data_IF_305003543970
#
_entry.id   IF_305003543970
#
_cell.length_a   1.000
_cell.length_b   1.000
_cell.length_c   1.000
_cell.angle_alpha   90.00
_cell.angle_beta   90.00
_cell.angle_gamma   90.00
#
_symmetry.space_group_name_H-M   'P 1'
#
loop_
_entity.id
_entity.type
_entity.pdbx_description
1 polymer ?
#
# COMPACT_ATOMS: atom_id res chain seq x y z
N UNK A 1 46.53 -14.88 -67.32
CA UNK A 1 45.86 -16.12 -67.41
C UNK A 1 46.40 -16.46 -65.53
N UNK A 2 45.96 -17.44 -65.03
CA UNK A 2 44.68 -17.10 -64.64
C UNK A 2 44.16 -16.59 -62.88
N UNK A 3 43.26 -16.26 -62.24
CA UNK A 3 41.91 -17.15 -62.12
C UNK A 3 40.85 -15.76 -62.54
N UNK A 4 39.83 -16.40 -62.65
CA UNK A 4 38.43 -15.49 -61.22
C UNK A 4 37.80 -16.82 -60.71
N UNK A 5 37.83 -15.98 -59.49
CA UNK A 5 36.97 -15.91 -58.59
C UNK A 5 35.46 -15.17 -58.06
N UNK A 6 34.36 -15.20 -58.62
CA UNK A 6 33.24 -16.43 -58.01
C UNK A 6 32.31 -15.81 -57.03
N UNK A 7 31.29 -15.39 -57.48
CA UNK A 7 30.26 -14.60 -56.64
C UNK A 7 29.98 -15.42 -55.60
N UNK A 8 30.09 -15.58 -54.24
CA UNK A 8 29.32 -16.15 -53.31
C UNK A 8 28.72 -14.72 -52.17
N UNK A 9 27.36 -14.83 -52.30
CA UNK A 9 26.49 -14.16 -51.38
C UNK A 9 26.42 -15.09 -50.13
N UNK A 10 26.83 -14.39 -49.42
CA UNK A 10 26.62 -14.53 -47.61
C UNK A 10 26.34 -13.57 -47.38
N UNK A 11 24.65 -13.40 -47.10
CA UNK A 11 23.75 -12.71 -46.39
C UNK A 11 24.01 -12.64 -44.66
N UNK A 12 24.58 -12.73 -44.33
CA UNK A 12 24.74 -12.50 -42.84
C UNK A 12 23.88 -11.89 -42.14
N UNK A 13 22.73 -12.51 -42.07
CA UNK A 13 21.41 -12.04 -40.98
C UNK A 13 21.69 -12.01 -39.49
N UNK A 14 21.57 -10.88 -38.95
CA UNK A 14 22.09 -10.52 -37.77
C UNK A 14 21.16 -10.70 -36.97
N UNK A 15 21.19 -11.87 -36.32
CA UNK A 15 19.99 -12.58 -34.97
C UNK A 15 20.86 -11.41 -33.79
N UNK A 16 19.83 -10.81 -33.92
CA UNK A 16 19.84 -9.63 -32.29
C UNK A 16 19.05 -10.29 -31.53
N UNK A 17 20.08 -11.27 -30.70
CA UNK A 17 19.35 -11.93 -29.48
C UNK A 17 18.75 -10.38 -28.58
N UNK A 18 17.00 -10.21 -28.93
CA UNK A 18 16.27 -8.98 -27.84
C UNK A 18 16.47 -10.41 -26.65
N UNK A 19 17.00 -10.87 -25.94
CA UNK A 19 17.02 -10.72 -24.61
C UNK A 19 16.60 -10.03 -23.66
N UNK A 20 15.59 -9.15 -23.35
CA UNK A 20 15.51 -8.05 -22.13
C UNK A 20 14.99 -9.67 -21.40
N UNK A 21 15.96 -9.69 -20.68
CA UNK A 21 15.61 -10.43 -19.33
C UNK A 21 15.26 -9.53 -18.48
N UNK A 22 13.79 -9.38 -18.15
CA UNK A 22 13.58 -8.67 -16.88
C UNK A 22 14.35 -8.75 -15.84
N UNK A 23 15.51 -7.83 -15.77
CA UNK A 23 16.12 -7.69 -14.10
C UNK A 23 15.44 -8.28 -13.14
N UNK A 24 14.71 -8.89 -12.80
CA UNK A 24 13.99 -9.42 -11.25
C UNK A 24 15.28 -8.99 -10.24
N UNK A 25 15.15 -7.65 -9.96
CA UNK A 25 16.40 -7.19 -9.53
C UNK A 25 15.88 -7.07 -7.73
N UNK A 26 15.92 -8.71 -6.77
CA UNK A 26 16.12 -8.51 -5.63
C UNK A 26 16.84 -7.64 -5.18
N UNK A 27 15.77 -6.60 -4.65
CA UNK A 27 16.72 -5.74 -3.30
C UNK A 27 17.39 -6.48 -2.20
N UNK A 28 18.96 -6.08 -2.56
CA UNK A 28 19.38 -6.72 -1.88
C UNK A 28 19.81 -6.08 -0.73
N UNK A 29 20.77 -6.20 -0.11
CA UNK A 29 21.22 -4.95 1.26
C UNK A 29 21.76 -4.17 1.07
N UNK A 30 22.73 -4.07 0.04
CA UNK A 30 23.27 -2.82 -0.95
C UNK A 30 22.74 -1.56 -1.64
N UNK A 31 21.45 -2.25 -2.20
CA UNK A 31 20.16 -1.03 -2.53
C UNK A 31 19.45 -0.65 -1.47
N UNK A 32 20.00 -1.98 -0.42
CA UNK A 32 18.83 -1.24 1.12
C UNK A 32 19.32 -0.06 1.48
N UNK A 33 20.96 0.13 1.83
CA UNK A 33 22.23 1.18 2.22
C UNK A 33 21.66 1.73 1.09
N UNK A 34 22.00 1.92 0.10
CA UNK A 34 22.06 2.78 -0.90
C UNK A 34 20.67 3.94 -0.55
N UNK A 35 19.85 3.48 -0.30
CA UNK A 35 18.50 4.21 0.01
C UNK A 35 18.60 5.11 1.37
N UNK A 36 19.35 4.71 1.71
CA UNK A 36 19.73 5.55 3.63
C UNK A 36 20.53 6.75 3.30
N UNK A 37 21.20 6.57 2.18
CA UNK A 37 22.49 7.68 2.23
C UNK A 37 21.95 8.56 1.12
N UNK A 38 21.43 8.37 0.07
CA UNK A 38 21.03 9.02 -1.08
C UNK A 38 19.25 9.66 -1.57
N UNK A 39 19.73 10.70 -1.32
CA UNK A 39 18.47 11.65 -1.69
C UNK A 39 17.46 11.99 -0.43
N UNK A 40 16.68 12.78 -0.16
CA UNK A 40 15.45 12.71 0.64
C UNK A 40 14.50 11.39 -0.17
N UNK A 41 14.63 10.60 0.82
CA UNK A 41 13.19 9.42 1.05
C UNK A 41 11.83 9.78 0.41
N UNK A 42 11.93 9.45 -0.96
CA UNK A 42 10.37 10.08 -1.62
C UNK A 42 9.60 8.56 -1.24
N UNK A 43 9.13 9.08 0.03
CA UNK A 43 8.25 7.89 0.49
C UNK A 43 6.77 7.96 -0.67
N UNK A 44 6.11 7.17 -1.20
CA UNK A 44 5.54 7.12 -1.98
C UNK A 44 3.68 7.14 -0.78
N UNK A 45 3.04 7.60 -1.82
CA UNK A 45 1.40 7.34 -1.38
C UNK A 45 0.72 6.00 -1.71
N UNK A 46 0.10 5.32 -0.49
CA UNK A 46 -0.54 4.49 -0.38
C UNK A 46 -1.76 3.83 -0.77
N UNK A 47 -2.07 2.79 -1.34
CA UNK A 47 -3.61 2.71 -1.37
C UNK A 47 -3.79 0.95 -0.28
N UNK A 48 -4.55 1.48 0.64
CA UNK A 48 -4.74 0.01 1.26
C UNK A 48 -6.22 -0.21 0.80
N UNK A 49 -6.28 -1.41 0.48
CA UNK A 49 -7.34 -2.06 0.34
C UNK A 49 -8.01 -2.96 1.22
N UNK A 50 -9.19 -2.58 2.13
CA UNK A 50 -9.84 -3.54 2.60
C UNK A 50 -10.64 -4.60 2.41
N UNK A 51 -10.69 -5.95 3.11
CA UNK A 51 -11.90 -6.35 2.49
C UNK A 51 -11.60 -8.04 3.89
N UNK A 52 -12.98 -7.13 4.55
CA UNK A 52 -13.55 -7.53 6.22
C UNK A 52 -14.13 -8.78 5.48
N UNK A 53 -13.61 -10.11 6.51
CA UNK A 53 -14.49 -11.51 6.36
C UNK A 53 -15.79 -11.79 7.53
N UNK A 54 -15.61 -11.27 8.66
CA UNK A 54 -17.08 -10.78 9.59
C UNK A 54 -18.20 -9.54 9.49
N UNK A 55 -18.96 -10.20 9.15
CA UNK A 55 -20.69 -8.98 9.64
C UNK A 55 -20.15 -8.15 10.13
N UNK A 56 -19.36 -8.74 11.46
CA UNK A 56 -19.72 -7.91 12.97
C UNK A 56 -18.31 -6.71 12.46
N UNK A 57 -17.34 -6.68 11.91
CA UNK A 57 -16.50 -5.68 11.27
C UNK A 57 -16.90 -4.65 10.29
N UNK A 58 -18.47 -5.00 9.52
CA UNK A 58 -18.92 -4.08 8.85
C UNK A 58 -18.66 -2.29 9.16
N UNK A 59 -18.28 -1.67 8.58
CA UNK A 59 -17.91 0.24 8.70
C UNK A 59 -18.95 0.47 7.90
N UNK A 60 -19.83 1.22 8.65
CA UNK A 60 -21.42 1.62 8.39
C UNK A 60 -22.27 0.59 7.54
N UNK A 61 -21.79 -0.53 7.39
CA UNK A 61 -22.27 -1.58 6.79
C UNK A 61 -21.52 -2.49 5.57
N UNK A 62 -20.67 -1.78 5.11
CA UNK A 62 -19.33 -2.23 4.22
C UNK A 62 -18.51 -3.24 4.53
N UNK A 63 -18.17 -4.07 3.76
CA UNK A 63 -16.64 -4.80 3.99
C UNK A 63 -15.73 -4.65 3.51
N UNK A 64 -15.88 -4.16 2.13
CA UNK A 64 -14.68 -4.12 0.94
C UNK A 64 -14.60 -2.25 0.45
N UNK A 65 -13.49 -1.46 0.89
CA UNK A 65 -13.45 -0.16 1.29
C UNK A 65 -11.71 -0.09 0.91
N UNK A 66 -11.41 1.17 0.12
CA UNK A 66 -10.08 1.73 0.12
C UNK A 66 -9.59 3.07 1.03
N UNK A 67 -8.29 3.03 1.63
CA UNK A 67 -7.88 3.91 2.56
C UNK A 67 -6.88 4.87 1.84
N UNK A 68 -6.54 5.74 1.26
CA UNK A 68 -5.34 6.70 1.07
C UNK A 68 -5.15 7.53 1.77
N UNK A 69 -3.82 7.35 1.82
CA UNK A 69 -2.62 7.49 2.60
C UNK A 69 -1.53 8.21 2.63
N UNK A 70 -1.19 9.41 2.90
CA UNK A 70 0.18 10.31 1.75
C UNK A 70 0.76 10.29 3.21
N UNK A 71 2.26 10.13 2.60
CA UNK A 71 3.77 10.49 3.48
C UNK A 71 3.58 11.83 3.74
N UNK A 72 3.32 12.06 5.06
CA UNK A 72 4.23 13.17 6.26
C UNK A 72 5.73 13.08 6.81
N UNK A 73 6.33 13.46 6.30
CA UNK A 73 8.28 13.38 6.43
C UNK A 73 8.45 13.58 7.74
N UNK A 74 9.03 13.39 9.20
CA UNK A 74 9.21 13.94 9.97
C UNK A 74 11.14 14.31 10.41
N UNK A 75 10.96 14.60 11.39
CA UNK A 75 12.84 14.97 11.73
C UNK A 75 13.83 15.01 11.23
N UNK A 76 13.58 15.49 9.97
CA UNK A 76 14.70 15.53 8.76
C UNK A 76 14.72 13.71 8.35
N UNK A 77 13.91 13.78 7.65
CA UNK A 77 14.02 12.28 7.25
C UNK A 77 13.92 10.71 7.70
N UNK A 78 14.08 10.89 9.24
CA UNK A 78 14.35 9.66 9.97
C UNK A 78 13.23 9.31 10.32
N UNK A 79 11.58 9.74 9.72
CA UNK A 79 10.41 9.37 10.99
C UNK A 79 9.22 9.69 9.24
N UNK A 80 8.44 9.16 9.56
CA UNK A 80 7.70 8.85 8.63
C UNK A 80 5.74 8.49 9.12
N UNK A 81 4.90 9.05 9.12
CA UNK A 81 3.74 8.94 9.31
C UNK A 81 2.66 9.16 7.94
N UNK A 82 1.81 8.77 8.02
CA UNK A 82 0.76 8.95 6.54
C UNK A 82 -0.73 9.25 7.23
N UNK A 83 -0.64 10.39 6.97
CA UNK A 83 -2.00 10.93 6.78
C UNK A 83 -3.00 10.09 6.09
N UNK A 84 -4.10 10.24 6.28
CA UNK A 84 -4.78 9.12 5.65
C UNK A 84 -6.32 9.97 5.43
N UNK A 85 -7.13 9.80 4.57
CA UNK A 85 -8.52 9.59 4.49
C UNK A 85 -9.40 8.28 3.29
N UNK A 86 -10.39 8.22 3.99
CA UNK A 86 -11.05 7.31 3.15
C UNK A 86 -12.65 7.75 3.61
N UNK A 87 -13.24 7.70 2.14
CA UNK A 87 -14.79 7.55 2.04
C UNK A 87 -15.62 6.55 2.18
N UNK A 88 -16.62 6.20 2.61
CA UNK A 88 -17.16 5.27 2.83
C UNK A 88 -19.12 6.27 2.44
N UNK A 89 -19.68 5.38 2.02
CA UNK A 89 -21.27 5.88 1.58
C UNK A 89 -22.27 4.80 2.19
N UNK A 90 -23.30 5.22 2.84
CA UNK A 90 -24.04 4.30 3.67
C UNK A 90 -25.45 4.82 2.56
N UNK A 91 -26.80 4.32 2.87
CA UNK A 91 -27.68 4.20 2.72
C UNK A 91 -28.59 5.92 3.23
N UNK A 92 -27.40 6.61 3.73
CA UNK A 92 -28.45 7.66 4.72
C UNK A 92 -27.64 9.08 4.34
N UNK A 93 -25.81 8.70 4.27
CA UNK A 93 -25.29 9.89 4.81
C UNK A 93 -23.61 9.31 3.68
N UNK A 94 -22.80 10.47 3.66
CA UNK A 94 -21.17 9.66 3.63
C UNK A 94 -20.57 10.38 4.38
N UNK A 95 -19.80 9.54 4.99
CA UNK A 95 -18.47 9.45 5.95
C UNK A 95 -17.33 9.24 5.45
N UNK A 96 -16.59 10.62 6.02
CA UNK A 96 -15.12 10.67 5.60
C UNK A 96 -14.36 10.31 7.09
N UNK A 97 -13.86 9.50 6.62
CA UNK A 97 -12.19 9.43 8.09
C UNK A 97 -11.53 9.96 7.36
N UNK A 98 -10.59 10.68 8.63
CA UNK A 98 -9.54 11.54 8.32
C UNK A 98 -8.29 10.83 9.42
N UNK A 99 -6.99 11.03 8.98
CA UNK A 99 -5.99 11.09 9.94
C UNK A 99 -4.97 11.67 9.88
N UNK A 100 -4.29 12.87 10.84
CA UNK A 100 -4.10 13.88 10.47
C UNK A 100 -2.49 14.22 11.45
N UNK A 101 -1.91 13.87 11.38
CA UNK A 101 -0.31 13.73 12.30
C UNK A 101 -1.03 13.11 13.31
N UNK A 102 -1.27 12.02 13.34
CA UNK A 102 -1.36 11.00 14.16
C UNK A 102 -3.14 11.12 15.09
N UNK A 103 -3.79 12.27 14.68
CA UNK A 103 -4.97 12.09 15.08
C UNK A 103 -6.41 12.02 13.97
N UNK A 104 -7.12 10.93 14.97
CA UNK A 104 -8.12 10.50 13.74
C UNK A 104 -9.46 11.58 14.19
N UNK A 105 -10.20 11.69 12.80
CA UNK A 105 -11.46 12.97 13.06
C UNK A 105 -12.45 11.75 12.07
N UNK A 106 -13.98 11.86 11.99
CA UNK A 106 -14.56 11.38 11.49
C UNK A 106 -15.36 12.58 11.40
N UNK A 107 -16.40 12.40 10.10
CA UNK A 107 -17.10 13.45 9.20
C UNK A 107 -18.44 12.78 9.04
N UNK A 108 -19.69 13.02 9.34
CA UNK A 108 -20.82 12.44 8.91
C UNK A 108 -21.63 14.12 7.63
N UNK A 109 -21.96 13.45 6.76
CA UNK A 109 -22.52 14.20 5.78
C UNK A 109 -23.89 13.65 5.20
N UNK A 110 -25.42 13.75 6.24
CA UNK A 110 -26.79 13.34 5.30
C UNK A 110 -26.93 13.58 4.55
N UNK A 111 -27.76 12.73 3.58
CA UNK A 111 -28.25 13.08 1.91
C UNK A 111 -29.62 13.89 2.35
N UNK A 112 -30.25 13.60 3.50
CA UNK A 112 -31.59 14.44 3.88
C UNK A 112 -31.14 15.38 4.84
N UNK A 113 -31.81 16.25 4.30
CA UNK A 113 -31.69 18.13 5.54
C UNK A 113 -32.86 18.27 5.98
N UNK A 114 -32.45 18.35 7.74
CA UNK A 114 -33.05 18.69 8.74
C UNK A 114 -32.98 20.10 8.82
N UNK A 115 -32.15 21.03 8.03
CA UNK A 115 -32.09 22.51 8.13
C UNK A 115 -32.89 23.08 7.07
N UNK A 116 -33.38 23.98 8.00
CA UNK A 116 -34.38 25.11 7.43
C UNK A 116 -33.70 25.81 5.75
N UNK A 117 -32.17 25.66 5.65
CA UNK A 117 -31.51 26.21 5.01
C UNK A 117 -31.34 25.65 3.40
N UNK A 118 -31.80 24.12 3.80
CA UNK A 118 -32.28 22.86 2.34
C UNK A 118 -30.48 22.50 2.00
N UNK A 119 -29.62 22.76 2.89
CA UNK A 119 -28.16 22.17 2.64
C UNK A 119 -27.95 21.57 3.87
N UNK A 120 -27.70 20.30 3.03
CA UNK A 120 -27.05 19.27 4.66
C UNK A 120 -25.68 19.76 5.38
N UNK A 121 -25.95 19.68 6.53
CA UNK A 121 -24.97 19.91 7.55
C UNK A 121 -24.29 18.83 8.27
N UNK A 122 -22.74 19.04 8.07
CA UNK A 122 -21.69 17.92 8.05
C UNK A 122 -21.89 18.04 9.65
N UNK A 123 -21.53 16.74 10.39
CA UNK A 123 -21.55 16.81 11.84
C UNK A 123 -20.02 16.08 12.11
N UNK A 124 -18.69 16.50 12.72
CA UNK A 124 -17.31 16.08 12.57
C UNK A 124 -17.39 15.65 14.18
N UNK A 125 -16.88 14.77 14.45
CA UNK A 125 -16.00 13.95 16.10
C UNK A 125 -14.56 13.70 15.58
N UNK A 126 -13.78 13.50 16.78
CA UNK A 126 -12.47 13.30 16.95
C UNK A 126 -12.61 11.75 16.31
N UNK A 127 -13.52 10.61 16.79
CA UNK A 127 -13.91 9.37 15.98
C UNK A 127 -15.47 8.91 16.68
N UNK A 128 -15.69 7.65 15.73
CA UNK A 128 -16.57 7.44 15.59
C UNK A 128 -16.93 5.89 15.88
N UNK A 129 -17.66 5.20 16.54
CA UNK A 129 -17.65 3.71 16.92
C UNK A 129 -17.46 2.94 15.48
N UNK A 130 -18.25 3.03 14.51
CA UNK A 130 -17.95 2.68 13.31
C UNK A 130 -16.35 3.07 12.70
N UNK A 131 -15.92 3.82 12.56
CA UNK A 131 -14.50 4.11 12.46
C UNK A 131 -13.27 3.56 13.39
N UNK A 132 -13.68 3.23 14.60
CA UNK A 132 -13.08 2.73 15.85
C UNK A 132 -12.56 1.44 15.06
N UNK A 133 -13.34 0.78 13.86
CA UNK A 133 -13.15 -0.57 13.71
C UNK A 133 -11.75 -0.76 12.56
N UNK A 134 -11.40 0.27 12.20
CA UNK A 134 -10.68 0.23 11.30
C UNK A 134 -8.85 0.28 11.83
N UNK A 135 -8.29 -0.56 11.07
CA UNK A 135 -6.45 -0.53 11.85
C UNK A 135 -5.87 0.26 12.19
N UNK A 136 -4.99 0.67 12.57
CA UNK A 136 -4.06 1.45 12.32
C UNK A 136 -3.45 1.95 11.64
N UNK A 137 -3.19 2.70 10.26
CA UNK A 137 -2.52 2.43 9.14
C UNK A 137 -0.74 2.93 9.21
N UNK A 138 -0.66 3.31 10.05
CA UNK A 138 0.66 3.96 10.69
C UNK A 138 1.46 2.42 11.71
N UNK A 139 0.66 1.82 12.57
CA UNK A 139 1.21 0.54 12.95
C UNK A 139 1.30 -0.25 11.66
N UNK A 140 0.20 -0.52 10.74
CA UNK A 140 0.55 -1.41 10.04
C UNK A 140 2.09 -1.06 8.72
N UNK A 141 2.07 0.29 8.43
CA UNK A 141 3.29 0.65 7.93
C UNK A 141 4.79 0.26 8.91
N UNK A 142 4.54 0.64 10.14
CA UNK A 142 5.59 0.52 11.10
C UNK A 142 6.31 -1.37 11.25
N UNK A 143 5.33 -2.32 11.13
CA UNK A 143 5.37 -2.92 11.29
C UNK A 143 5.79 -4.00 9.40
N UNK A 144 5.28 -3.50 8.89
CA UNK A 144 5.85 -3.95 7.37
C UNK A 144 7.01 -3.63 7.15
N UNK A 145 7.16 -2.20 7.47
CA UNK A 145 8.91 -1.81 7.45
C UNK A 145 9.57 -2.38 8.68
N UNK A 146 9.43 -3.42 9.52
CA UNK A 146 10.19 -4.02 10.48
C UNK A 146 9.91 -5.84 9.35
N UNK A 147 9.35 -5.62 8.78
CA UNK A 147 9.40 -7.60 8.18
C UNK A 147 10.86 -7.70 7.50
N UNK A 148 11.51 -8.69 8.14
CA UNK A 148 12.64 -9.05 7.82
C UNK A 148 12.64 -10.46 6.92
N UNK A 149 13.11 -10.91 5.74
CA UNK A 149 13.08 -12.23 4.87
C UNK A 149 13.40 -12.91 5.90
N UNK A 150 12.41 -14.00 6.20
CA UNK A 150 12.61 -15.05 6.73
C UNK A 150 13.49 -16.52 5.76
N UNK A 151 14.52 -16.85 6.47
CA UNK A 151 15.32 -17.63 5.61
C UNK A 151 14.05 -18.84 5.20
N UNK A 152 14.03 -19.43 4.70
CA UNK A 152 12.79 -20.61 3.67
C UNK A 152 12.51 -21.55 4.31
N UNK A 153 13.73 -22.14 5.73
CA UNK A 153 13.04 -23.10 6.85
C UNK A 153 12.00 -23.18 7.19
N UNK A 154 10.84 -23.05 6.82
CA UNK A 154 9.51 -23.16 7.60
C UNK A 154 9.37 -23.02 9.03
N UNK A 155 10.24 -22.16 9.63
CA UNK A 155 10.04 -22.74 10.92
C UNK A 155 8.19 -21.95 11.43
N UNK A 156 7.22 -22.66 12.07
CA UNK A 156 5.94 -22.17 12.37
C UNK A 156 6.85 -21.05 13.76
N UNK A 157 5.95 -20.09 13.62
CA UNK A 157 5.53 -19.17 15.04
C UNK A 157 5.77 -20.15 16.20
N UNK A 158 6.88 -19.53 17.31
CA UNK A 158 6.99 -20.71 18.40
C UNK A 158 5.81 -19.80 19.65
N UNK A 159 5.67 -18.82 19.05
CA UNK A 159 4.26 -17.77 20.37
C UNK A 159 3.28 -17.03 19.86
N UNK A 160 3.62 -16.83 18.16
CA UNK A 160 3.19 -15.44 17.67
C UNK A 160 1.54 -15.65 16.99
N UNK A 161 1.08 -15.03 16.26
CA UNK A 161 -0.43 -14.79 15.70
C UNK A 161 0.59 -14.35 14.21
N UNK A 162 -0.15 -15.14 12.97
CA UNK A 162 -0.01 -14.75 11.58
C UNK A 162 -1.02 -14.40 11.05
N UNK A 163 -0.60 -13.53 10.17
CA UNK A 163 -1.32 -12.83 9.45
C UNK A 163 -1.20 -13.20 7.62
N UNK A 164 -2.05 -13.54 7.44
CA UNK A 164 -1.84 -13.64 5.31
C UNK A 164 -2.11 -12.54 4.95
N UNK A 165 -1.45 -12.25 4.19
CA UNK A 165 -1.68 -10.56 3.27
C UNK A 165 -1.17 -11.14 2.00
N UNK A 166 -1.40 -10.48 1.04
CA UNK A 166 -1.31 -10.60 -0.48
C UNK A 166 -0.50 -9.62 -0.97
N UNK A 167 0.69 -9.37 -1.46
CA UNK A 167 1.20 -7.83 -2.45
C UNK A 167 1.63 -8.44 -3.91
N UNK A 168 1.42 -8.22 -4.87
CA UNK A 168 1.01 -8.23 -6.82
C UNK A 168 0.45 -9.69 -6.84
N UNK A 169 -0.40 -10.30 -5.71
CA UNK A 169 -0.98 -11.53 -5.82
C UNK A 169 0.24 -12.73 -5.78
N UNK A 170 1.29 -12.37 -4.88
CA UNK A 170 2.00 -13.55 -4.25
C UNK A 170 1.26 -13.59 -2.48
N UNK A 171 1.50 -14.18 -2.30
CA UNK A 171 0.44 -14.84 -0.53
C UNK A 171 2.35 -14.40 0.39
N UNK A 172 1.86 -13.70 1.33
CA UNK A 172 3.43 -13.78 2.71
C UNK A 172 2.10 -14.04 3.70
N UNK A 173 3.30 -14.76 4.67
CA UNK A 173 2.32 -15.01 6.01
C UNK A 173 3.43 -13.80 6.87
N UNK A 174 2.74 -12.79 7.36
CA UNK A 174 3.42 -12.32 8.14
C UNK A 174 3.21 -12.27 9.63
N UNK A 175 4.24 -12.91 10.40
CA UNK A 175 4.66 -13.52 11.62
C UNK A 175 5.23 -12.06 12.46
N UNK A 176 3.67 -11.86 13.38
CA UNK A 176 4.05 -11.20 14.64
C UNK A 176 5.07 -11.83 15.60
N UNK A 177 5.95 -11.05 16.57
CA UNK A 177 7.24 -11.97 17.37
C UNK A 177 6.78 -10.80 18.59
#
# INVERSE_FOLDING_TARGET
MPLSLGRLSLVLAVLLPFATAADHSVLDAQHWNELKTGTPLAWPALRFHFSLKQDTLKVYGITTFDMYANPIVLDNNKNVLYDVYATITDAKAVHNYTLVNGVAYSESTPFTTGSSSGTPTPLVSCLDTEFDKLPEINSIVAAVNEVKAGNGTGTACPTGSSYKTAMKRVDYTVLLQ
#
